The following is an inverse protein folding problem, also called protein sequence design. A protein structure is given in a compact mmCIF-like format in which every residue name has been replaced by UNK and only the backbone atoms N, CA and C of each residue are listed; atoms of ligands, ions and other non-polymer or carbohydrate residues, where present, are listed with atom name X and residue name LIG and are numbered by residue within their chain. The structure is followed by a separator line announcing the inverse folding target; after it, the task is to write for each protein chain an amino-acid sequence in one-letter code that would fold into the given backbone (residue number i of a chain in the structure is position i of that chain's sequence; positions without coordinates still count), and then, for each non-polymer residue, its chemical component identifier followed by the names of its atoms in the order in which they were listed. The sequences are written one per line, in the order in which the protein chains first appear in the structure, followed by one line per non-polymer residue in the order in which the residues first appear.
data_IF_357649189394
#
_entry.id   IF_357649189394
#
_cell.length_a   1.000
_cell.length_b   1.000
_cell.length_c   1.000
_cell.angle_alpha   90.00
_cell.angle_beta   90.00
_cell.angle_gamma   90.00
#
_symmetry.space_group_name_H-M   'P 1'
#
loop_
_entity.id
_entity.type
_entity.pdbx_description
1 polymer ?
#
# COMPACT_ATOMS: atom_id res chain seq x y z
N UNK A 1 0.94 1.72 -15.68
CA UNK A 1 1.39 2.88 -15.13
C UNK A 1 2.20 3.61 -15.92
N UNK A 2 1.96 4.75 -15.98
CA UNK A 2 2.74 5.59 -17.07
C UNK A 2 4.13 6.10 -16.72
N UNK A 3 4.96 6.57 -17.48
CA UNK A 3 6.32 6.36 -17.76
C UNK A 3 6.95 7.75 -16.56
N UNK A 4 5.96 8.70 -16.20
CA UNK A 4 6.38 8.98 -15.77
C UNK A 4 6.45 8.95 -14.05
N UNK A 5 5.61 8.23 -14.16
CA UNK A 5 5.13 7.09 -12.61
C UNK A 5 6.11 6.28 -12.30
N UNK A 6 6.92 5.53 -13.55
CA UNK A 6 8.00 4.68 -13.12
C UNK A 6 9.48 5.47 -13.02
N UNK A 7 9.63 6.86 -13.83
CA UNK A 7 10.21 7.41 -13.40
C UNK A 7 10.71 8.49 -12.33
N UNK A 8 9.40 8.20 -11.62
CA UNK A 8 9.36 8.76 -10.13
C UNK A 8 9.59 7.72 -9.19
N UNK A 9 9.90 6.83 -9.25
CA UNK A 9 9.89 5.32 -8.57
C UNK A 9 11.21 5.10 -8.29
N UNK A 10 11.58 5.08 -10.08
CA UNK A 10 13.37 4.66 -10.10
C UNK A 10 14.41 5.94 -9.44
N UNK A 11 14.18 7.07 -9.00
CA UNK A 11 14.45 7.94 -8.86
C UNK A 11 14.36 8.50 -7.39
N UNK A 12 13.35 8.66 -6.79
CA UNK A 12 13.42 8.38 -5.53
C UNK A 12 14.50 7.76 -4.61
N UNK A 13 15.25 8.57 -3.85
CA UNK A 13 16.01 7.87 -2.80
C UNK A 13 15.35 6.78 -2.25
N UNK A 14 14.46 7.04 -1.28
CA UNK A 14 13.80 6.11 -0.27
C UNK A 14 13.11 4.74 -1.27
N UNK A 15 12.64 4.86 -2.45
CA UNK A 15 12.09 3.64 -3.32
C UNK A 15 13.07 2.70 -3.95
N UNK A 16 13.66 3.47 -4.56
CA UNK A 16 15.13 2.65 -5.16
C UNK A 16 15.47 1.11 -4.70
N UNK A 17 15.68 0.59 -5.26
CA UNK A 17 15.65 -0.91 -4.70
C UNK A 17 15.25 -1.59 -3.40
N UNK A 18 14.02 -0.62 -3.22
CA UNK A 18 13.82 -0.86 -1.57
C UNK A 18 12.36 -1.17 -1.85
N UNK A 19 11.43 -1.10 -2.69
CA UNK A 19 10.26 -1.47 -3.08
C UNK A 19 9.88 -3.07 -2.48
N UNK A 20 9.17 -2.99 -1.43
CA UNK A 20 8.68 -4.33 -0.76
C UNK A 20 7.17 -4.89 -1.85
N UNK A 21 6.34 -4.05 -1.80
CA UNK A 21 5.46 -4.13 -2.51
C UNK A 21 4.97 -3.26 -3.64
N UNK A 22 4.68 -3.65 -4.75
CA UNK A 22 3.61 -2.28 -5.55
C UNK A 22 2.19 -2.94 -6.37
N UNK A 23 1.05 -2.43 -5.66
CA UNK A 23 -0.23 -2.78 -6.37
C UNK A 23 -1.04 -1.78 -7.03
N UNK A 24 -1.67 -2.57 -7.56
CA UNK A 24 -3.03 -1.63 -8.28
C UNK A 24 -4.30 -1.21 -7.33
N UNK A 25 -4.99 -0.02 -6.37
CA UNK A 25 -5.66 -0.71 -5.48
C UNK A 25 -7.30 0.27 -6.75
N UNK A 26 -7.94 1.06 -5.26
CA UNK A 26 -9.13 1.23 -5.73
C UNK A 26 -10.14 0.85 -6.81
N UNK A 27 -10.64 1.45 -7.71
CA UNK A 27 -11.34 1.23 -8.76
C UNK A 27 -11.07 -0.20 -9.65
N UNK A 28 -9.89 0.25 -9.93
CA UNK A 28 -9.15 -0.72 -10.60
C UNK A 28 -9.14 -2.44 -10.17
N UNK A 29 -8.85 -1.91 -8.51
CA UNK A 29 -8.90 -3.47 -8.08
C UNK A 29 -10.10 -4.13 -7.89
N UNK A 30 -11.22 -3.43 -7.72
CA UNK A 30 -12.71 -3.51 -7.21
C UNK A 30 -13.58 -3.97 -8.48
N UNK A 31 -13.32 -3.30 -9.76
CA UNK A 31 -13.91 -4.01 -11.16
C UNK A 31 -14.90 -3.10 -11.59
N UNK A 32 -14.88 -1.97 -10.73
CA UNK A 32 -15.48 -0.97 -10.72
C UNK A 32 -15.10 0.64 -11.44
N UNK A 33 -13.92 0.45 -11.71
CA UNK A 33 -13.39 1.58 -12.99
C UNK A 33 -14.29 1.72 -14.22
N UNK A 34 -14.16 3.02 -14.80
CA UNK A 34 -14.64 3.47 -15.76
C UNK A 34 -13.28 3.89 -16.54
N UNK A 35 -13.74 4.38 -17.78
CA UNK A 35 -12.64 5.28 -18.52
C UNK A 35 -11.80 6.24 -18.29
N UNK A 36 -12.63 6.75 -17.13
CA UNK A 36 -11.94 8.17 -16.66
C UNK A 36 -11.27 7.59 -15.08
N UNK A 37 -11.42 6.65 -15.23
CA UNK A 37 -10.94 6.31 -13.44
C UNK A 37 -9.25 7.01 -13.19
N UNK A 38 -8.65 7.04 -12.51
CA UNK A 38 -7.26 7.31 -11.76
C UNK A 38 -7.03 5.83 -11.60
N UNK A 39 -5.68 5.85 -11.69
CA UNK A 39 -4.43 4.73 -11.82
C UNK A 39 -4.30 4.78 -9.92
N UNK A 40 -5.12 4.03 -9.28
CA UNK A 40 -4.20 3.99 -7.94
C UNK A 40 -3.42 3.09 -7.73
N UNK A 41 -2.22 3.36 -7.29
CA UNK A 41 -0.57 2.60 -7.12
C UNK A 41 -0.46 3.26 -5.29
N UNK A 42 -0.57 1.79 -4.78
CA UNK A 42 -0.06 1.14 -3.54
C UNK A 42 1.05 0.59 -3.16
N UNK A 43 1.35 0.93 -1.63
CA UNK A 43 2.79 -0.28 -1.60
C UNK A 43 3.70 -0.15 -0.26
N UNK A 44 4.82 -0.54 -0.26
CA UNK A 44 5.24 0.08 1.15
C UNK A 44 7.03 -0.35 0.60
N UNK A 45 8.09 0.16 0.78
CA UNK A 45 9.39 0.10 0.79
C UNK A 45 9.88 -0.45 2.23
N UNK A 46 11.11 -0.59 2.38
CA UNK A 46 11.52 -1.30 3.48
C UNK A 46 12.70 0.25 3.42
N UNK A 47 13.26 0.29 4.89
CA UNK A 47 14.36 1.24 4.88
C UNK A 47 15.77 0.67 4.27
N UNK A 48 16.46 1.27 4.14
CA UNK A 48 17.45 0.77 3.87
C UNK A 48 18.67 0.97 4.71
N UNK A 49 19.76 0.15 4.87
CA UNK A 49 20.86 -0.55 5.84
C UNK A 49 21.37 1.24 6.30
N UNK A 50 21.40 2.35 5.66
CA UNK A 50 22.02 3.47 5.93
C UNK A 50 20.53 3.96 6.90
N UNK A 51 19.64 3.88 6.45
CA UNK A 51 18.67 4.69 7.44
C UNK A 51 18.15 4.25 8.74
N UNK A 52 18.51 2.57 8.74
CA UNK A 52 18.46 2.09 9.96
C UNK A 52 19.49 2.01 10.65
N UNK A 53 20.79 2.29 10.27
CA UNK A 53 21.79 2.79 11.63
C UNK A 53 21.82 3.70 11.40
N UNK A 54 21.26 5.07 11.29
CA UNK A 54 21.01 6.46 11.07
C UNK A 54 20.01 6.49 12.39
N UNK A 55 18.84 5.36 12.40
CA UNK A 55 17.99 5.70 12.77
C UNK A 55 16.80 6.79 12.13
N UNK A 56 16.80 6.92 11.07
CA UNK A 56 16.02 7.62 10.35
C UNK A 56 14.66 6.93 9.63
N UNK A 57 13.67 7.64 9.48
CA UNK A 57 12.94 6.75 8.61
C UNK A 57 12.14 8.07 7.90
N UNK A 58 11.09 7.73 6.95
CA UNK A 58 10.38 8.44 6.23
C UNK A 58 9.15 7.60 6.48
N UNK A 59 7.75 8.57 6.01
CA UNK A 59 6.53 7.96 6.54
C UNK A 59 6.01 7.51 5.54
N UNK A 60 6.22 7.92 4.57
CA UNK A 60 5.41 7.83 2.89
C UNK A 60 6.08 8.76 2.01
N UNK A 61 6.07 8.26 0.77
CA UNK A 61 6.34 8.92 -0.46
C UNK A 61 4.90 8.96 -1.31
N UNK A 62 5.00 10.09 -2.03
CA UNK A 62 3.58 10.13 -2.73
C UNK A 62 3.60 11.29 -3.70
N UNK A 63 2.85 10.90 -4.95
CA UNK A 63 2.47 11.82 -6.08
C UNK A 63 1.10 11.53 -6.40
N UNK A 64 0.47 12.54 -7.11
CA UNK A 64 -0.74 12.75 -7.68
C UNK A 64 -0.73 13.00 -9.31
N UNK A 65 0.36 12.61 -9.69
CA UNK A 65 0.11 12.72 -10.84
C UNK A 65 1.53 12.02 -11.67
N UNK A 66 1.78 11.15 -12.62
CA UNK A 66 0.20 11.43 -13.56
C UNK A 66 -0.89 10.15 -13.01
N UNK A 67 -0.03 9.50 -11.97
CA UNK A 67 -0.66 8.61 -11.04
C UNK A 67 -1.06 8.78 -9.78
N UNK A 68 -2.20 8.39 -8.91
CA UNK A 68 -2.13 8.47 -7.51
C UNK A 68 -1.52 7.33 -6.68
N UNK A 69 -0.43 7.77 -6.71
CA UNK A 69 1.10 6.76 -6.11
C UNK A 69 1.02 7.27 -4.57
N UNK A 70 1.20 6.02 -3.93
CA UNK A 70 0.95 5.90 -2.24
C UNK A 70 2.46 5.00 -1.59
N UNK A 71 3.33 5.08 -1.27
CA UNK A 71 4.09 3.84 -0.39
C UNK A 71 4.29 4.15 0.67
N UNK A 72 4.44 3.88 1.57
CA UNK A 72 4.42 3.86 2.84
C UNK A 72 5.88 3.27 3.87
N UNK A 73 6.88 3.81 4.30
CA UNK A 73 7.82 3.05 5.01
C UNK A 73 7.53 1.74 5.81
N UNK A 74 8.12 0.63 5.48
CA UNK A 74 7.64 -0.34 6.18
C UNK A 74 7.66 -0.05 8.14
N UNK A 75 8.28 0.68 8.10
CA UNK A 75 7.80 1.35 10.02
C UNK A 75 6.06 1.52 9.74
N UNK A 76 5.97 2.09 9.13
CA UNK A 76 4.58 2.89 9.10
C UNK A 76 3.28 1.85 8.34
N UNK A 77 3.74 1.14 7.67
CA UNK A 77 3.16 -0.19 6.99
C UNK A 77 2.94 -1.17 8.27
N UNK A 78 3.95 -1.65 8.84
CA UNK A 78 3.50 -2.79 9.69
C UNK A 78 2.49 -1.76 11.06
N UNK A 79 3.06 -0.85 11.49
CA UNK A 79 2.11 -0.50 12.08
C UNK A 79 0.49 -0.11 11.94
N UNK A 80 0.13 0.42 10.87
CA UNK A 80 -0.76 0.22 10.24
C UNK A 80 -1.43 -0.79 10.27
N UNK A 81 -1.01 -1.83 9.80
CA UNK A 81 -1.39 -3.37 9.84
C UNK A 81 -1.74 -4.14 11.01
N UNK A 82 -0.70 -3.63 12.16
CA UNK A 82 -0.99 -3.66 13.55
C UNK A 82 -2.18 -3.61 14.40
N UNK A 83 -2.61 -2.14 13.83
CA UNK A 83 -3.79 -1.30 14.05
C UNK A 83 -4.50 -2.01 13.47
N UNK A 84 -4.87 -3.38 12.50
CA UNK A 84 -5.79 -3.39 12.02
C UNK A 84 -6.60 -2.14 10.79
N UNK A 85 -6.18 -1.32 10.35
CA UNK A 85 -6.37 -0.48 9.63
C UNK A 85 -6.90 -1.03 8.24
N UNK A 86 -8.17 -0.47 7.97
CA UNK A 86 -9.16 -1.38 6.82
C UNK A 86 -7.88 -1.68 5.34
N UNK A 87 -7.76 -0.24 5.04
CA UNK A 87 -7.44 0.44 3.89
C UNK A 87 -5.88 -0.96 3.60
N UNK A 88 -5.16 -0.71 4.46
CA UNK A 88 -3.70 -1.53 4.06
C UNK A 88 -3.89 -3.36 4.38
N UNK A 89 -4.99 -3.63 5.33
CA UNK A 89 -5.03 -4.67 4.99
C UNK A 89 -5.83 -5.33 3.94
N UNK A 90 -6.33 -4.56 3.32
CA UNK A 90 -6.98 -5.13 1.73
C UNK A 90 -5.94 -4.99 0.66
N UNK A 91 -4.85 -4.61 0.82
CA UNK A 91 -3.59 -4.75 -0.18
C UNK A 91 -3.34 -6.31 0.50
N UNK A 92 -3.28 -6.56 1.63
CA UNK A 92 -3.00 -8.06 1.54
C UNK A 92 -3.58 -9.24 0.93
N UNK A 93 -4.79 -8.47 0.83
CA UNK A 93 -5.88 -9.50 0.13
C UNK A 93 -6.16 -9.30 -1.39
N UNK A 94 -5.43 -8.58 -2.09
CA UNK A 94 -5.67 -8.57 -3.88
C UNK A 94 -5.29 -9.64 -4.31
N UNK A 95 -5.58 -10.06 -5.37
CA UNK A 95 -5.46 -11.24 -6.23
C UNK A 95 -4.00 -10.62 -6.72
N UNK A 96 -3.40 -11.67 -7.21
CA UNK A 96 -2.09 -11.64 -7.18
C UNK A 96 -1.81 -10.93 -8.97
N UNK A 97 -2.73 -10.92 -10.17
CA UNK A 97 -3.06 -10.14 -11.33
C UNK A 97 -2.64 -8.86 -10.44
N UNK A 98 -3.07 -7.88 -9.37
CA UNK A 98 -2.77 -6.80 -8.90
C UNK A 98 -1.73 -6.33 -8.39
N UNK A 99 -0.45 -7.04 -7.88
CA UNK A 99 0.41 -7.14 -7.88
C UNK A 99 1.88 -6.79 -9.18
N UNK A 100 2.28 -4.99 -8.97
CA UNK A 100 2.80 -4.94 -10.10
C UNK A 100 4.30 -5.44 -10.11
N UNK A 101 4.60 -4.98 -8.75
CA UNK A 101 6.21 -5.82 -7.87
C UNK A 101 6.05 -6.42 -6.74
N UNK A 102 6.96 -7.45 -6.22
CA UNK A 102 6.81 -7.94 -5.24
C UNK A 102 8.36 -8.19 -4.90
N UNK A 103 9.23 -7.97 -4.24
CA UNK A 103 10.72 -8.49 -3.44
C UNK A 103 10.14 -9.55 -2.29
N UNK A 104 11.64 -9.82 -2.04
CA UNK A 104 11.24 -10.70 -0.85
C UNK A 104 11.25 -10.71 0.23
N UNK A 105 11.39 -9.52 0.89
CA UNK A 105 10.35 -8.49 1.90
C UNK A 105 9.09 -8.92 1.86
N UNK A 106 8.31 -7.95 0.82
CA UNK A 106 6.67 -8.02 0.04
C UNK A 106 6.04 -9.60 0.08
N UNK A 107 7.06 -10.47 -0.35
CA UNK A 107 6.63 -11.54 -0.36
C UNK A 107 6.88 -12.43 0.87
N UNK A 108 7.41 -12.23 2.00
CA UNK A 108 7.69 -12.50 3.44
C UNK A 108 6.46 -12.58 3.77
N UNK A 109 5.96 -11.30 3.87
CA UNK A 109 4.71 -10.41 4.46
C UNK A 109 3.20 -11.02 4.07
N UNK A 110 3.15 -10.99 2.64
CA UNK A 110 2.12 -11.97 2.02
C UNK A 110 1.85 -13.44 2.12
N UNK A 111 3.17 -13.46 2.61
CA UNK A 111 2.93 -15.30 3.15
C UNK A 111 2.36 -15.48 4.56
N UNK A 112 2.65 -14.59 5.05
CA UNK A 112 2.27 -14.38 6.53
C UNK A 112 0.94 -13.38 6.65
N UNK A 113 0.56 -13.23 5.67
CA UNK A 113 -0.66 -12.13 5.70
C UNK A 113 -1.67 -12.12 7.30
N UNK A 114 -1.88 -13.31 7.36
CA UNK A 114 -2.78 -14.18 8.57
C UNK A 114 -2.74 -13.44 9.56
N UNK A 115 -1.26 -13.07 10.26
CA UNK A 115 -0.44 -12.76 11.40
C UNK A 115 -1.79 -11.38 11.59
N UNK A 116 -2.18 -10.37 10.50
CA UNK A 116 -2.46 -9.09 10.85
C UNK A 116 -3.81 -9.06 10.98
N UNK A 117 -4.47 -10.74 10.84
CA UNK A 117 -5.76 -10.61 10.54
C UNK A 117 -6.45 -10.86 12.72
N UNK A 118 -6.49 -9.84 13.01
CA UNK A 118 -6.62 -10.38 14.88
C UNK A 118 -8.28 -9.67 14.51
N UNK A 119 -8.61 -10.11 15.61
CA UNK A 119 -10.41 -9.67 16.05
C UNK A 119 -11.08 -8.16 15.94
N UNK A 120 -9.62 -7.74 16.22
CA UNK A 120 -9.95 -6.01 16.08
C UNK A 120 -10.39 -5.55 14.67
N UNK A 121 -10.25 -6.17 13.89
CA UNK A 121 -10.67 -6.50 12.20
C UNK A 121 -11.80 -6.20 12.16
N UNK A 122 -12.55 -6.84 12.57
CA UNK A 122 -14.26 -6.44 12.99
C UNK A 122 -14.92 -5.18 13.08
N UNK A 123 -14.02 -4.78 14.59
CA UNK A 123 -14.83 -3.48 14.85
C UNK A 123 -14.34 -2.34 13.50
N UNK A 124 -13.31 -2.31 13.43
CA UNK A 124 -12.26 -1.21 12.34
C UNK A 124 -12.97 -1.75 11.24
N UNK A 125 -13.47 -2.69 10.60
CA UNK A 125 -14.11 -2.83 9.01
C UNK A 125 -15.63 -2.74 9.67
N UNK A 126 -15.59 -3.14 10.60
CA UNK A 126 -17.29 -2.45 10.95
C UNK A 126 -17.67 -1.25 10.99
N UNK A 127 -16.70 -0.43 11.50
CA UNK A 127 -16.74 1.24 12.06
C UNK A 127 -16.46 1.83 10.49
N UNK A 128 -15.54 1.14 10.08
CA UNK A 128 -15.66 1.44 8.54
C UNK A 128 -16.57 1.62 7.38
N UNK A 129 -17.28 0.19 6.57
CA UNK A 129 -18.45 0.60 6.61
C UNK A 129 -19.60 1.27 6.60
N UNK A 130 -19.97 1.21 8.24
CA UNK A 130 -20.75 2.18 8.98
C UNK A 130 -20.72 3.50 8.38
N UNK A 131 -19.41 3.97 8.48
CA UNK A 131 -18.91 5.60 8.20
C UNK A 131 -19.12 5.63 6.51
N UNK A 132 -18.91 4.75 5.51
CA UNK A 132 -19.09 4.96 4.27
C UNK A 132 -20.70 4.77 4.11
N UNK A 133 -21.38 4.37 4.47
CA UNK A 133 -23.00 3.92 4.90
C UNK A 133 -23.76 5.57 5.02
N UNK A 134 -23.16 5.98 6.05
CA UNK A 134 -23.39 7.98 6.61
C UNK A 134 -23.14 8.50 5.52
N UNK A 135 -22.21 8.32 5.07
CA UNK A 135 -21.58 9.45 3.53
C UNK A 135 -22.54 9.12 2.24
N UNK A 136 -22.94 8.22 2.16
CA UNK A 136 -24.01 7.65 1.29
C UNK A 136 -25.51 8.21 1.45
N UNK A 137 -25.80 8.48 2.54
CA UNK A 137 -27.40 9.37 2.89
C UNK A 137 -27.01 10.59 3.01
#
# INVERSE_FOLDING_TARGET
MQAETQYFLDNNEHLKNHIGFLCIYGSNAHGTAIESSDLDIRGFATLSTQDILLCEDFEQVQTHFPDDVVIYSSNKFIRLLSNSNPNVIEWLGLKPEHYLQINDAGKLLLDNKKLFLSRDCISTFGGYAKSQWRKMR
#
